data_IF_105995459174
#
_entry.id   IF_105995459174
#
_cell.length_a   1.000
_cell.length_b   1.000
_cell.length_c   1.000
_cell.angle_alpha   90.00
_cell.angle_beta   90.00
_cell.angle_gamma   90.00
#
_symmetry.space_group_name_H-M   'P 1'
#
loop_
_entity.id
_entity.type
_entity.pdbx_description
1 polymer ?
#
# COMPACT_ATOMS: atom_id res chain seq x y z
N UNK A 1 -24.64 -40.25 -27.45
CA UNK A 1 -24.19 -40.29 -25.97
C UNK A 1 -23.30 -39.44 -25.01
N UNK A 2 -21.94 -39.51 -26.47
CA UNK A 2 -21.42 -39.16 -25.75
C UNK A 2 -20.88 -37.42 -25.96
N UNK A 3 -21.98 -36.86 -26.59
CA UNK A 3 -22.50 -35.27 -26.91
C UNK A 3 -22.64 -34.64 -25.31
N UNK A 4 -23.84 -35.07 -24.51
CA UNK A 4 -23.91 -34.83 -23.73
C UNK A 4 -23.21 -34.64 -22.30
N UNK A 5 -22.50 -35.36 -22.40
CA UNK A 5 -20.98 -35.67 -21.62
C UNK A 5 -20.10 -34.58 -21.73
N UNK A 6 -20.25 -34.19 -22.94
CA UNK A 6 -19.35 -32.89 -23.38
C UNK A 6 -19.54 -31.65 -23.16
N UNK A 7 -21.30 -31.47 -23.25
CA UNK A 7 -21.86 -30.38 -23.18
C UNK A 7 -21.94 -29.96 -21.24
N UNK A 8 -21.84 -30.87 -20.40
CA UNK A 8 -21.75 -30.54 -19.22
C UNK A 8 -20.62 -30.34 -18.69
N UNK A 9 -19.59 -30.85 -18.92
CA UNK A 9 -18.25 -31.07 -18.91
C UNK A 9 -17.06 -29.60 -19.33
N UNK A 10 -17.63 -28.80 -20.17
CA UNK A 10 -17.26 -27.35 -20.70
C UNK A 10 -17.42 -26.12 -19.73
N UNK A 11 -18.75 -26.24 -19.26
CA UNK A 11 -19.46 -25.25 -18.43
C UNK A 11 -18.76 -24.96 -17.16
N UNK A 12 -18.86 -26.53 -16.70
CA UNK A 12 -18.08 -26.60 -15.64
C UNK A 12 -16.61 -26.35 -15.30
N UNK A 13 -15.70 -25.98 -16.22
CA UNK A 13 -14.33 -26.10 -16.43
C UNK A 13 -14.08 -24.26 -16.27
N UNK A 14 -15.44 -23.83 -17.32
CA UNK A 14 -14.99 -22.46 -17.59
C UNK A 14 -15.46 -21.45 -15.52
N UNK A 15 -16.48 -22.40 -15.53
CA UNK A 15 -17.00 -21.71 -13.72
C UNK A 15 -15.88 -22.33 -12.92
N UNK A 16 -14.98 -23.51 -12.92
CA UNK A 16 -13.89 -23.86 -12.24
C UNK A 16 -12.86 -22.68 -12.22
N UNK A 17 -12.66 -22.02 -13.43
CA UNK A 17 -11.18 -21.00 -13.66
C UNK A 17 -12.04 -19.73 -13.85
N UNK A 18 -12.80 -19.46 -13.66
CA UNK A 18 -13.33 -18.00 -12.76
C UNK A 18 -13.64 -18.04 -11.55
N UNK A 19 -13.82 -19.01 -11.01
CA UNK A 19 -13.88 -19.33 -9.71
C UNK A 19 -12.00 -18.83 -8.85
N UNK A 20 -11.46 -19.48 -9.96
CA UNK A 20 -9.74 -19.45 -9.59
C UNK A 20 -9.25 -18.44 -9.96
N UNK A 21 -9.79 -17.60 -10.88
CA UNK A 21 -9.97 -16.15 -10.84
C UNK A 21 -9.98 -15.08 -10.11
N UNK A 22 -11.26 -15.19 -9.52
CA UNK A 22 -12.02 -14.61 -9.15
C UNK A 22 -11.05 -14.90 -7.78
N UNK A 23 -10.77 -16.14 -7.42
CA UNK A 23 -10.28 -15.94 -5.81
C UNK A 23 -8.53 -15.16 -5.76
N UNK A 24 -7.82 -15.85 -7.59
CA UNK A 24 -6.49 -15.48 -7.60
C UNK A 24 -6.44 -13.46 -7.86
N UNK A 25 -7.57 -13.12 -8.48
CA UNK A 25 -7.63 -11.78 -7.90
C UNK A 25 -8.10 -11.23 -6.72
N UNK A 26 -8.77 -12.13 -5.95
CA UNK A 26 -8.89 -11.58 -4.35
C UNK A 26 -7.61 -12.06 -3.49
N UNK A 27 -7.20 -12.73 -3.79
CA UNK A 27 -6.01 -13.02 -3.22
C UNK A 27 -4.69 -12.02 -3.63
N UNK A 28 -4.59 -11.50 -4.78
CA UNK A 28 -4.30 -10.40 -5.88
C UNK A 28 -4.06 -8.96 -4.88
N UNK A 29 -5.51 -8.75 -4.29
CA UNK A 29 -5.56 -7.52 -3.88
C UNK A 29 -5.47 -7.51 -2.16
N UNK A 30 -4.97 -8.80 -1.62
CA UNK A 30 -4.47 -9.24 -0.38
C UNK A 30 -3.24 -9.56 -0.08
N UNK A 31 -1.61 -9.70 -1.29
CA UNK A 31 -0.97 -10.03 -1.14
C UNK A 31 0.36 -8.75 -0.59
N UNK A 32 0.32 -8.83 0.68
CA UNK A 32 1.36 -8.48 1.08
C UNK A 32 0.62 -7.07 1.96
N UNK A 33 -0.09 -7.94 3.38
CA UNK A 33 -0.23 -7.10 4.34
C UNK A 33 0.04 -5.75 5.02
N UNK A 34 -0.78 -4.64 4.18
CA UNK A 34 -0.33 -3.20 4.42
C UNK A 34 0.58 -2.44 5.94
N UNK A 35 -0.15 -3.50 6.88
CA UNK A 35 0.49 -3.35 8.33
C UNK A 35 1.63 -3.90 8.36
N UNK A 36 2.14 -4.95 7.72
CA UNK A 36 3.45 -5.79 7.98
C UNK A 36 4.47 -5.31 6.66
N UNK A 37 3.99 -4.44 5.64
CA UNK A 37 4.39 -3.62 4.97
C UNK A 37 5.42 -2.67 5.70
N UNK A 38 4.46 -1.39 6.37
CA UNK A 38 4.95 -0.44 7.42
C UNK A 38 5.80 -1.04 8.87
N UNK A 39 5.12 -2.13 9.36
CA UNK A 39 6.56 -2.92 10.35
C UNK A 39 7.59 -2.97 9.89
N UNK A 40 7.56 -3.61 8.43
CA UNK A 40 8.99 -4.06 8.10
C UNK A 40 9.54 -3.01 7.72
N UNK A 41 8.84 -1.74 7.61
CA UNK A 41 9.38 -0.60 7.18
C UNK A 41 9.88 0.19 8.05
N UNK A 42 9.12 0.11 9.25
CA UNK A 42 9.54 1.03 10.37
C UNK A 42 10.73 0.46 11.29
N UNK A 43 10.75 -1.41 11.19
CA UNK A 43 11.98 -2.42 11.68
C UNK A 43 13.38 -1.92 10.54
N UNK A 44 13.12 -1.83 9.46
CA UNK A 44 14.11 -1.67 8.33
C UNK A 44 14.87 0.09 8.44
N UNK A 45 14.44 1.08 9.06
CA UNK A 45 14.39 2.42 8.83
C UNK A 45 14.23 2.90 7.42
N UNK A 46 12.94 2.54 6.77
CA UNK A 46 13.33 2.99 5.67
C UNK A 46 12.31 4.15 5.08
N UNK A 47 11.61 5.00 6.43
CA UNK A 47 11.24 5.91 6.62
C UNK A 47 12.00 6.99 6.49
N UNK A 48 11.82 8.24 5.97
CA UNK A 48 12.94 9.48 5.78
C UNK A 48 11.50 10.43 5.82
N UNK A 49 12.52 11.60 6.85
CA UNK A 49 11.61 12.51 6.71
C UNK A 49 12.63 14.26 5.48
N UNK A 50 11.26 14.63 5.03
CA UNK A 50 11.58 15.89 4.10
C UNK A 50 11.23 17.08 5.15
N UNK A 51 11.59 18.22 4.20
CA UNK A 51 11.68 19.37 4.95
C UNK A 51 10.99 20.78 3.43
N UNK A 52 9.99 20.62 3.43
CA UNK A 52 9.27 21.66 2.95
C UNK A 52 9.78 23.30 3.61
N UNK A 53 10.51 24.52 2.81
CA UNK A 53 10.45 25.52 3.77
C UNK A 53 9.14 26.64 3.45
N UNK A 54 8.90 27.38 4.72
CA UNK A 54 7.87 27.56 4.75
C UNK A 54 8.15 29.23 4.37
N UNK A 55 8.07 30.11 2.91
CA UNK A 55 8.63 31.48 2.93
C UNK A 55 7.51 32.64 3.07
N UNK A 56 7.85 33.35 3.99
CA UNK A 56 6.88 34.23 4.19
C UNK A 56 7.30 35.67 2.73
N UNK A 57 5.77 35.64 2.51
CA UNK A 57 5.69 36.15 0.82
C UNK A 57 6.27 37.84 1.04
N UNK A 58 6.20 38.55 2.21
CA UNK A 58 6.28 40.00 1.77
C UNK A 58 7.81 40.23 2.24
N UNK A 59 8.46 39.24 3.12
CA UNK A 59 9.99 39.61 3.39
C UNK A 59 10.96 38.52 2.10
N UNK A 60 10.19 37.46 1.50
CA UNK A 60 11.24 36.47 0.53
C UNK A 60 12.10 35.67 2.01
N UNK A 61 12.08 35.48 2.95
CA UNK A 61 13.03 34.88 4.01
C UNK A 61 12.13 33.35 4.43
N UNK A 62 13.53 32.27 4.37
CA UNK A 62 12.77 31.18 4.97
C UNK A 62 11.96 31.61 6.84
N UNK A 63 11.08 31.18 7.11
CA UNK A 63 10.91 31.04 8.06
C UNK A 63 10.16 30.19 9.24
N UNK A 64 10.49 29.24 8.16
CA UNK A 64 10.14 27.70 9.43
C UNK A 64 10.72 26.58 7.79
N UNK A 65 10.22 25.44 8.19
CA UNK A 65 10.07 24.33 7.45
C UNK A 65 9.41 23.49 8.23
N UNK A 66 8.08 22.33 7.55
CA UNK A 66 7.49 21.65 7.51
C UNK A 66 8.08 20.27 7.01
N UNK A 67 7.60 19.86 8.24
CA UNK A 67 8.50 18.07 8.31
C UNK A 67 7.25 17.10 7.66
N UNK A 68 7.99 16.78 7.13
CA UNK A 68 7.12 15.27 6.10
C UNK A 68 7.93 14.14 5.41
N UNK A 69 6.99 13.47 6.60
CA UNK A 69 7.33 11.93 6.50
C UNK A 69 7.13 11.14 5.16
N UNK A 70 7.96 10.75 4.18
CA UNK A 70 8.36 9.80 2.77
C UNK A 70 8.57 8.34 3.25
N UNK A 71 7.62 7.37 2.42
CA UNK A 71 7.93 6.37 2.80
C UNK A 71 8.91 6.16 1.10
N UNK A 72 9.98 6.00 0.27
CA UNK A 72 11.01 5.39 -0.32
C UNK A 72 10.83 3.61 -0.57
N UNK A 73 9.29 3.43 -1.40
CA UNK A 73 9.27 1.90 -1.74
C UNK A 73 10.58 0.83 -2.02
N UNK A 74 11.12 -0.17 -1.94
CA UNK A 74 12.08 -0.94 -2.14
C UNK A 74 12.13 -1.12 -3.77
N UNK A 75 11.38 -0.29 -4.28
CA UNK A 75 11.48 -0.62 -6.01
C UNK A 75 10.95 0.79 -6.31
N UNK A 76 11.30 1.48 -5.99
CA UNK A 76 11.57 2.84 -6.20
C UNK A 76 9.69 3.50 -6.13
N UNK A 77 9.04 2.54 -5.65
CA UNK A 77 7.51 3.40 -5.92
C UNK A 77 7.40 3.97 -4.57
N UNK A 78 6.57 5.59 -4.55
CA UNK A 78 7.19 6.44 -2.89
C UNK A 78 5.63 5.88 -3.03
N UNK A 79 5.35 5.23 -1.44
CA UNK A 79 4.33 4.94 -0.77
C UNK A 79 3.82 6.61 -0.50
N UNK A 80 2.12 6.62 -1.16
CA UNK A 80 1.66 7.90 -0.91
C UNK A 80 1.40 8.07 0.66
N UNK A 81 1.60 9.37 1.53
CA UNK A 81 1.25 9.87 2.73
C UNK A 81 -0.30 9.14 3.20
N UNK A 82 -1.36 9.84 2.22
CA UNK A 82 -2.53 9.45 2.03
C UNK A 82 -3.15 7.75 2.87
N UNK A 83 -1.78 7.10 2.35
CA UNK A 83 -2.02 5.76 1.76
C UNK A 83 -1.79 4.74 3.35
N UNK A 84 -0.71 5.58 3.90
CA UNK A 84 0.25 4.54 4.88
C UNK A 84 0.16 5.57 6.41
N UNK A 85 -0.41 6.72 6.34
CA UNK A 85 -0.99 7.24 7.54
C UNK A 85 -2.52 6.87 8.11
N UNK A 86 -3.48 6.77 7.31
CA UNK A 86 -4.24 6.20 7.97
C UNK A 86 -4.25 5.16 8.36
N UNK A 87 -3.36 3.74 7.69
CA UNK A 87 -2.77 2.53 8.08
C UNK A 87 -2.24 2.53 9.12
N UNK A 88 -1.20 3.63 9.39
CA UNK A 88 -0.56 3.50 10.57
C UNK A 88 -1.67 3.43 11.93
N UNK A 89 -2.65 4.56 11.61
CA UNK A 89 -3.33 4.75 12.98
C UNK A 89 -4.29 4.36 13.40
N UNK A 90 -5.37 3.59 12.05
CA UNK A 90 -5.51 1.72 11.98
C UNK A 90 -5.21 1.23 12.78
N UNK A 91 -3.91 0.82 12.34
CA UNK A 91 -3.05 -0.20 13.41
C UNK A 91 -2.41 0.02 14.37
N UNK A 92 -2.68 1.44 15.35
CA UNK A 92 -2.03 1.57 16.45
C UNK A 92 -0.56 2.10 16.00
N UNK A 93 0.31 2.15 14.71
CA UNK A 93 1.65 2.32 15.21
C UNK A 93 1.65 3.93 14.56
N UNK A 94 0.74 4.87 15.23
CA UNK A 94 1.04 6.07 14.62
C UNK A 94 2.41 6.64 15.29
N UNK A 95 2.35 6.68 16.41
CA UNK A 95 3.11 6.81 17.75
C UNK A 95 4.90 6.39 17.49
N UNK A 96 4.79 4.93 16.84
CA UNK A 96 6.14 4.81 16.41
C UNK A 96 6.66 5.52 15.19
N UNK A 97 5.85 6.28 14.48
CA UNK A 97 6.20 7.15 13.58
C UNK A 97 6.47 8.28 13.77
N UNK A 98 5.53 9.08 14.63
CA UNK A 98 5.94 10.44 15.70
C UNK A 98 7.23 10.15 16.12
N UNK A 99 7.65 9.33 16.83
CA UNK A 99 9.01 9.07 17.58
C UNK A 99 10.33 8.61 17.14
N UNK A 100 10.10 8.44 15.60
CA UNK A 100 10.80 8.12 14.69
C UNK A 100 11.60 9.38 14.26
#
# INVERSE_FOLDING_TARGET
>A
HFYNHLIFALPAGILGSLVLLLLWLRIRQNYLSPKRKLQRALEKHQLCLYYQPIIDIKTEKCIGAEALLRWPGEQGQVMNPAEFIPLAEKEGMIEQITDY
#
